data_IF_942531104334
#
_entry.id   IF_942531104334
#
_cell.length_a   1.000
_cell.length_b   1.000
_cell.length_c   1.000
_cell.angle_alpha   90.00
_cell.angle_beta   90.00
_cell.angle_gamma   90.00
#
_symmetry.space_group_name_H-M   'P 1'
#
loop_
_entity.id
_entity.type
_entity.pdbx_description
1 polymer ?
#
# COMPACT_ATOMS: atom_id res chain seq x y z
N UNK A 1 10.78 18.76 -4.57
CA UNK A 1 9.65 19.19 -4.12
C UNK A 1 9.21 18.63 -2.95
N UNK A 2 9.35 19.37 -2.10
CA UNK A 2 9.15 19.32 -0.17
C UNK A 2 7.96 18.84 -0.01
N UNK A 3 7.88 18.47 0.94
CA UNK A 3 6.29 18.24 1.47
C UNK A 3 5.58 19.09 1.98
N UNK A 4 5.06 19.68 1.20
CA UNK A 4 3.65 20.78 1.77
C UNK A 4 2.73 19.65 2.19
N UNK A 5 2.63 19.91 3.43
CA UNK A 5 1.14 18.92 4.25
C UNK A 5 0.19 19.58 3.13
N UNK A 6 -0.62 18.64 2.94
CA UNK A 6 -1.84 18.55 2.11
C UNK A 6 -2.94 20.02 3.07
N UNK A 7 -2.33 20.82 2.87
CA UNK A 7 -3.03 22.19 3.50
C UNK A 7 -4.33 22.95 2.75
N UNK A 8 -5.36 22.69 2.95
CA UNK A 8 -6.62 22.62 2.17
C UNK A 8 -6.81 24.60 2.41
N UNK A 9 -6.75 25.42 1.28
CA UNK A 9 -6.91 26.20 1.64
C UNK A 9 -7.75 26.43 1.63
N UNK A 10 -8.13 27.77 2.40
CA UNK A 10 -9.48 28.61 3.14
C UNK A 10 -10.33 29.23 1.95
N UNK A 11 -10.36 29.10 1.06
CA UNK A 11 -10.71 29.08 -0.50
C UNK A 11 -11.48 27.67 -1.00
N UNK A 12 -11.09 26.88 -0.38
CA UNK A 12 -11.85 25.50 -0.75
C UNK A 12 -12.39 25.27 0.57
N UNK A 13 -12.48 25.20 1.46
CA UNK A 13 -13.14 25.05 2.55
C UNK A 13 -13.94 26.11 2.56
N UNK A 14 -14.32 27.39 2.55
CA UNK A 14 -15.23 28.45 1.69
C UNK A 14 -16.20 27.91 0.57
N UNK A 15 -16.12 27.05 -0.50
CA UNK A 15 -16.38 27.08 -1.75
C UNK A 15 -17.07 25.60 -1.21
N UNK A 16 -16.84 24.33 -0.66
CA UNK A 16 -17.46 23.53 0.47
C UNK A 16 -18.69 24.13 1.46
N UNK A 17 -18.18 25.34 2.09
CA UNK A 17 -19.25 25.63 2.79
C UNK A 17 -20.50 26.70 2.47
N UNK A 18 -19.98 26.96 0.78
CA UNK A 18 -21.35 27.41 0.20
C UNK A 18 -22.22 26.73 -0.31
N UNK A 19 -21.86 25.49 -0.68
CA UNK A 19 -22.44 24.65 -1.02
C UNK A 19 -24.08 23.78 -0.02
N UNK A 20 -23.67 24.30 1.16
CA UNK A 20 -24.86 23.95 2.50
C UNK A 20 -25.66 24.83 2.67
N UNK A 21 -27.00 24.23 2.83
CA UNK A 21 -28.16 25.48 3.47
C UNK A 21 -27.75 25.99 4.75
N UNK A 22 -28.99 27.25 4.67
CA UNK A 22 -28.83 28.20 6.04
C UNK A 22 -28.91 27.49 7.15
N UNK A 23 -30.00 26.55 7.02
CA UNK A 23 -29.97 25.99 8.07
C UNK A 23 -28.74 24.80 8.44
N UNK A 24 -28.00 24.12 7.70
CA UNK A 24 -26.80 23.75 7.85
C UNK A 24 -25.68 24.70 8.44
N UNK A 25 -25.43 25.66 7.76
CA UNK A 25 -24.43 26.86 8.53
C UNK A 25 -25.10 27.23 9.98
N UNK A 26 -26.39 27.24 10.09
CA UNK A 26 -26.81 27.47 11.66
C UNK A 26 -26.57 26.32 12.40
N UNK A 27 -26.38 24.95 11.98
CA UNK A 27 -26.21 23.83 12.53
C UNK A 27 -25.09 23.79 13.01
N UNK A 28 -23.73 24.11 11.63
CA UNK A 28 -22.40 24.27 12.26
C UNK A 28 -22.00 25.24 13.02
N UNK A 29 -22.63 26.05 12.80
CA UNK A 29 -22.23 27.72 13.97
C UNK A 29 -22.51 27.40 15.12
N UNK A 30 -23.93 26.79 15.49
CA UNK A 30 -24.36 26.54 16.79
C UNK A 30 -23.54 25.22 17.41
N UNK A 31 -23.18 24.30 16.66
CA UNK A 31 -22.06 23.19 17.06
C UNK A 31 -20.80 23.37 16.73
N UNK A 32 -20.27 24.75 16.88
CA UNK A 32 -18.78 24.26 16.71
C UNK A 32 -17.91 23.49 17.39
N UNK A 33 -17.91 23.44 19.15
CA UNK A 33 -17.63 22.88 19.48
C UNK A 33 -17.61 21.37 19.34
N UNK A 34 -18.82 20.88 19.17
CA UNK A 34 -18.92 19.24 18.56
C UNK A 34 -18.06 19.27 17.18
N UNK A 35 -18.03 19.64 16.25
CA UNK A 35 -17.51 19.92 14.96
C UNK A 35 -15.78 19.73 15.69
N UNK A 36 -15.45 20.82 16.55
CA UNK A 36 -13.73 20.42 16.42
C UNK A 36 -13.33 18.88 17.07
N UNK A 37 -14.59 18.81 17.92
CA UNK A 37 -14.48 17.50 19.27
C UNK A 37 -14.46 16.30 17.73
N UNK A 38 -15.29 15.98 16.67
CA UNK A 38 -15.43 15.28 16.11
C UNK A 38 -14.02 14.84 14.87
N UNK A 39 -13.60 16.18 14.45
CA UNK A 39 -12.53 16.35 13.87
C UNK A 39 -11.28 15.94 14.66
N UNK A 40 -11.29 16.48 15.69
CA UNK A 40 -10.66 15.73 16.64
C UNK A 40 -9.86 14.01 16.55
N UNK A 41 -11.35 13.90 16.90
CA UNK A 41 -11.86 12.19 17.12
C UNK A 41 -11.05 11.75 15.88
N UNK A 42 -11.78 12.05 14.73
CA UNK A 42 -11.52 11.60 13.59
C UNK A 42 -9.90 11.75 12.93
N UNK A 43 -8.74 12.87 13.31
CA UNK A 43 -7.43 13.07 13.14
C UNK A 43 -6.76 11.73 13.96
N UNK A 44 -7.30 11.68 15.34
CA UNK A 44 -6.64 10.58 16.21
C UNK A 44 -6.68 9.09 15.50
N UNK A 45 -8.00 9.21 14.77
CA UNK A 45 -8.61 7.10 14.18
C UNK A 45 -7.08 7.16 13.39
N UNK A 46 -7.32 8.94 12.44
CA UNK A 46 -6.27 8.65 10.95
C UNK A 46 -4.81 8.69 12.16
N UNK A 47 -4.47 8.53 12.75
CA UNK A 47 -3.20 8.76 13.25
C UNK A 47 -2.85 7.01 13.53
N UNK A 48 -3.85 6.83 14.72
CA UNK A 48 -3.89 5.29 15.01
C UNK A 48 -3.71 4.20 13.85
N UNK A 49 -4.62 4.49 13.09
CA UNK A 49 -4.59 3.96 11.67
C UNK A 49 -3.91 4.21 10.52
N UNK A 50 -2.73 4.82 10.89
CA UNK A 50 -1.15 4.76 10.06
C UNK A 50 -0.42 3.97 10.26
N UNK A 51 -0.31 2.69 9.70
CA UNK A 51 0.75 2.03 9.61
C UNK A 51 1.81 2.31 8.38
N UNK A 52 1.84 3.01 7.60
CA UNK A 52 2.67 3.27 6.81
C UNK A 52 2.53 4.81 6.09
N UNK A 53 4.74 4.95 6.54
CA UNK A 53 4.42 6.24 6.38
C UNK A 53 5.90 6.72 5.31
N UNK A 54 5.76 7.02 4.37
CA UNK A 54 7.16 7.39 3.45
C UNK A 54 8.24 7.94 4.15
N UNK A 55 9.53 7.67 3.74
CA UNK A 55 10.37 8.43 4.45
C UNK A 55 11.05 9.10 3.37
N UNK A 56 11.33 10.24 3.11
CA UNK A 56 12.45 10.78 2.44
C UNK A 56 13.71 10.86 2.55
N UNK A 57 14.97 11.08 1.29
CA UNK A 57 16.32 10.63 1.68
C UNK A 57 17.19 11.05 2.93
N UNK A 58 16.49 12.10 3.15
CA UNK A 58 17.22 13.09 4.30
C UNK A 58 16.39 12.64 5.74
N UNK A 59 15.18 12.20 5.84
CA UNK A 59 14.66 11.29 7.12
C UNK A 59 15.36 9.98 7.35
N UNK A 60 15.31 9.28 6.37
CA UNK A 60 16.18 7.85 5.88
C UNK A 60 17.36 8.22 7.09
N UNK A 61 18.37 8.71 6.22
CA UNK A 61 19.95 9.54 6.25
C UNK A 61 19.98 9.53 8.53
N UNK A 62 18.99 10.45 8.73
CA UNK A 62 18.79 11.05 9.83
C UNK A 62 18.52 9.87 11.32
N UNK A 63 17.32 8.98 10.38
CA UNK A 63 16.71 8.34 11.59
C UNK A 63 17.71 6.66 11.26
N UNK A 64 17.70 6.23 10.51
CA UNK A 64 18.20 4.83 9.96
C UNK A 64 19.59 4.99 9.20
N UNK A 65 20.86 5.73 9.88
CA UNK A 65 21.79 5.79 8.94
C UNK A 65 22.22 4.20 8.50
N UNK A 66 22.05 3.59 9.35
CA UNK A 66 22.62 2.30 8.71
C UNK A 66 22.25 1.68 7.32
N UNK A 67 20.84 2.22 7.00
CA UNK A 67 20.74 1.48 5.29
C UNK A 67 20.67 2.67 4.31
N UNK A 68 21.31 3.42 4.70
CA UNK A 68 21.43 4.67 3.53
C UNK A 68 22.56 4.20 2.57
N UNK A 69 23.07 2.87 2.60
CA UNK A 69 23.93 2.57 1.37
C UNK A 69 23.27 2.18 0.56
N UNK A 70 21.79 1.72 0.96
CA UNK A 70 21.38 0.63 0.34
C UNK A 70 20.08 1.10 -0.66
N UNK A 71 19.86 2.87 -0.31
CA UNK A 71 18.88 4.09 -0.95
C UNK A 71 19.42 4.23 -2.22
N UNK A 72 21.00 4.28 -2.65
CA UNK A 72 21.19 4.90 -4.10
C UNK A 72 20.96 3.85 -5.13
N UNK A 73 20.87 2.53 -4.83
CA UNK A 73 20.30 1.49 -5.70
C UNK A 73 19.10 0.95 -5.81
N UNK A 74 17.95 1.96 -4.95
CA UNK A 74 16.53 1.58 -4.95
C UNK A 74 16.27 2.76 -5.87
N UNK A 75 16.81 3.97 -5.46
CA UNK A 75 16.84 5.38 -6.21
C UNK A 75 17.17 5.11 -7.75
N UNK A 76 18.31 4.55 -8.10
CA UNK A 76 18.47 3.75 -9.20
C UNK A 76 17.58 3.18 -9.78
N UNK A 77 17.11 2.27 -9.64
CA UNK A 77 15.94 1.53 -10.04
C UNK A 77 14.61 1.89 -10.00
N UNK A 78 14.03 2.98 -9.27
CA UNK A 78 12.41 3.61 -9.20
C UNK A 78 12.55 4.82 -10.70
N UNK A 79 13.91 4.87 -10.63
CA UNK A 79 14.33 5.49 -12.12
C UNK A 79 13.70 5.34 -13.63
N UNK A 80 14.34 3.88 -13.34
CA UNK A 80 13.83 2.97 -14.54
C UNK A 80 12.69 2.59 -14.47
N UNK A 81 11.65 2.54 -13.42
CA UNK A 81 10.17 2.67 -13.27
C UNK A 81 9.73 4.20 -13.73
N UNK A 82 10.45 5.39 -13.81
CA UNK A 82 9.58 6.68 -14.02
C UNK A 82 9.19 6.90 -12.70
N UNK A 83 9.11 6.19 -11.83
CA UNK A 83 9.13 6.86 -10.07
C UNK A 83 10.21 7.80 -9.90
N UNK A 84 9.31 9.14 -9.14
CA UNK A 84 9.90 9.97 -8.63
C UNK A 84 9.71 10.22 -7.30
N UNK A 85 8.64 9.27 -6.68
CA UNK A 85 8.35 9.21 -5.37
C UNK A 85 9.02 8.53 -4.26
N UNK A 86 8.70 8.52 -2.95
CA UNK A 86 9.03 8.02 -2.28
C UNK A 86 9.30 6.24 -2.43
N UNK A 87 11.06 5.80 -1.80
CA UNK A 87 11.27 4.17 -2.02
C UNK A 87 11.69 3.74 -0.79
N UNK A 88 11.49 4.65 -0.50
CA UNK A 88 11.43 4.04 1.51
C UNK A 88 10.55 4.35 2.11
N UNK A 89 9.87 3.15 3.23
CA UNK A 89 8.72 3.13 3.67
C UNK A 89 8.65 2.53 5.39
N UNK A 90 8.27 3.34 6.06
CA UNK A 90 8.03 3.05 7.31
C UNK A 90 6.84 2.70 8.06
N UNK A 91 7.07 1.26 8.12
CA UNK A 91 6.44 0.38 8.47
C UNK A 91 5.85 -0.34 9.34
N UNK A 92 4.85 0.22 10.74
CA UNK A 92 4.81 0.05 11.90
C UNK A 92 4.29 -1.68 12.19
N UNK A 93 4.28 -2.01 13.21
CA UNK A 93 3.68 -3.40 13.41
C UNK A 93 2.42 -3.03 13.76
N UNK A 94 1.14 -4.24 13.28
CA UNK A 94 -0.34 -4.33 13.65
C UNK A 94 -0.77 -4.48 12.53
N UNK A 95 -0.50 -4.03 11.59
CA UNK A 95 -1.54 -3.55 10.34
C UNK A 95 -2.42 -5.43 10.06
N UNK A 96 -3.28 -5.65 9.72
CA UNK A 96 -3.83 -6.60 9.48
C UNK A 96 -4.71 -6.08 7.99
N UNK A 97 -5.04 -7.07 7.22
CA UNK A 97 -6.20 -6.81 6.49
C UNK A 97 -7.51 -6.90 6.62
N UNK A 98 -8.16 -7.75 7.81
CA UNK A 98 -9.07 -8.22 8.65
C UNK A 98 -9.57 -6.78 9.43
N UNK A 99 -8.98 -6.25 9.93
CA UNK A 99 -9.05 -5.42 11.18
C UNK A 99 -9.04 -3.94 10.57
N UNK A 100 -7.87 -3.61 9.97
CA UNK A 100 -7.32 -2.11 9.10
C UNK A 100 -7.45 -1.67 7.92
N UNK A 101 -8.05 -2.86 7.10
CA UNK A 101 -8.74 -2.19 5.82
C UNK A 101 -10.07 -2.08 5.90
N UNK A 102 -10.88 -0.44 6.15
CA UNK A 102 -11.20 -0.02 5.35
C UNK A 102 -10.83 1.91 4.82
N UNK A 103 -11.07 2.28 3.92
CA UNK A 103 -10.64 3.94 3.48
C UNK A 103 -9.65 3.90 2.27
N UNK A 104 -9.45 2.79 1.44
CA UNK A 104 -8.85 3.55 0.36
C UNK A 104 -10.45 3.78 -0.81
N UNK A 105 -11.09 4.32 -0.71
CA UNK A 105 -12.74 4.49 -1.79
C UNK A 105 -13.73 3.42 -0.88
N UNK A 106 -14.47 2.83 -1.26
CA UNK A 106 -15.94 1.63 -1.30
C UNK A 106 -14.82 1.08 -1.74
N UNK A 107 -14.06 0.07 -0.17
CA UNK A 107 -13.39 -1.91 -0.93
C UNK A 107 -14.88 -2.23 -1.58
N UNK A 108 -14.86 -2.99 -2.48
CA UNK A 108 -16.30 -3.95 -2.55
C UNK A 108 -16.67 -5.06 -0.98
N UNK A 109 -17.67 -4.32 -1.06
CA UNK A 109 -18.35 -5.40 0.10
C UNK A 109 -17.71 -4.96 1.19
N UNK A 110 -16.58 -3.98 1.93
CA UNK A 110 -16.47 -3.79 2.89
C UNK A 110 -15.72 -4.91 3.59
N UNK A 111 -15.09 -5.52 2.73
CA UNK A 111 -14.54 -6.37 3.12
C UNK A 111 -15.23 -7.67 4.33
N UNK A 112 -16.52 -8.02 4.56
CA UNK A 112 -17.06 -8.45 5.17
C UNK A 112 -17.05 -10.31 4.97
N UNK A 113 -16.56 -10.46 3.76
CA UNK A 113 -16.51 -11.79 3.53
C UNK A 113 -14.95 -12.38 4.21
N UNK A 114 -13.73 -11.34 4.50
CA UNK A 114 -12.53 -11.57 5.00
C UNK A 114 -12.57 -11.74 6.20
N UNK A 115 -13.79 -11.45 7.56
CA UNK A 115 -13.67 -11.13 8.48
C UNK A 115 -13.82 -12.05 9.15
N UNK A 116 -15.14 -13.15 8.93
CA UNK A 116 -14.77 -14.98 9.40
C UNK A 116 -14.15 -15.95 8.45
N UNK A 117 -13.48 -15.42 7.66
CA UNK A 117 -12.26 -16.53 6.75
C UNK A 117 -11.27 -16.99 7.55
N UNK A 118 -11.58 -18.21 8.07
CA UNK A 118 -10.39 -18.81 8.44
C UNK A 118 -9.44 -19.62 8.27
N UNK A 119 -9.64 -19.46 6.46
CA UNK A 119 -8.37 -19.64 5.57
C UNK A 119 -7.13 -18.74 5.30
N UNK A 120 -7.56 -17.17 5.57
CA UNK A 120 -6.91 -16.97 5.51
C UNK A 120 -6.03 -16.39 6.51
N UNK A 121 -4.81 -17.07 6.52
CA UNK A 121 -3.74 -17.07 7.69
C UNK A 121 -3.14 -16.00 7.32
N UNK A 122 -3.42 -14.97 8.76
CA UNK A 122 -2.34 -13.29 8.08
C UNK A 122 -1.72 -12.89 9.24
N UNK A 123 -0.35 -12.55 9.36
CA UNK A 123 0.43 -12.35 9.97
C UNK A 123 -0.11 -10.75 10.19
N UNK A 124 0.24 -9.80 11.11
CA UNK A 124 0.46 -8.51 11.24
C UNK A 124 1.43 -8.18 10.69
N UNK A 125 1.74 -7.20 10.18
CA UNK A 125 2.60 -5.98 9.78
C UNK A 125 3.82 -6.36 10.90
N UNK A 126 4.97 -6.13 10.71
CA UNK A 126 6.23 -5.77 12.32
C UNK A 126 6.66 -4.37 11.64
N UNK A 127 7.42 -4.20 12.52
CA UNK A 127 8.01 -2.61 12.69
C UNK A 127 9.09 -2.99 11.45
N UNK A 128 9.24 -2.11 10.55
CA UNK A 128 10.21 -2.40 9.38
C UNK A 128 10.78 -1.22 8.80
N UNK A 129 11.45 -1.04 7.83
CA UNK A 129 11.64 -0.07 6.27
C UNK A 129 11.49 -1.31 5.26
N UNK A 130 10.61 -0.59 4.81
CA UNK A 130 10.42 -1.27 3.61
C UNK A 130 10.87 -0.17 2.29
N UNK A 131 11.90 -0.73 1.52
CA UNK A 131 12.14 -0.13 0.17
C UNK A 131 10.85 -0.96 -0.96
N UNK A 132 10.22 -0.14 -1.65
CA UNK A 132 9.44 -0.28 -2.61
C UNK A 132 9.49 0.39 -3.47
N UNK A 133 8.99 0.02 -4.80
CA UNK A 133 8.86 0.82 -6.48
C UNK A 133 7.34 0.44 -6.30
N UNK A 134 5.95 1.46 -6.31
CA UNK A 134 4.50 0.88 -6.15
C UNK A 134 4.82 0.94 -8.09
N UNK A 135 5.24 -0.28 -8.89
CA UNK A 135 4.80 -0.44 -10.01
C UNK A 135 5.47 -2.18 -10.41
N UNK A 136 4.39 -2.30 -10.82
CA UNK A 136 4.66 -4.31 -11.67
C UNK A 136 5.85 -3.79 -12.36
N UNK A 137 6.56 -4.73 -12.24
CA UNK A 137 7.57 -5.16 -12.35
C UNK A 137 7.38 -5.39 -14.40
N UNK A 138 8.32 -4.83 -15.52
CA UNK A 138 7.82 -5.11 -16.88
C UNK A 138 8.21 -6.06 -17.43
N UNK A 139 7.32 -7.18 -17.72
CA UNK A 139 7.47 -8.52 -18.65
C UNK A 139 7.87 -9.33 -16.95
N UNK A 140 6.99 -9.18 -15.93
CA UNK A 140 6.87 -10.12 -14.72
C UNK A 140 5.29 -10.43 -14.84
N UNK A 141 4.45 -10.10 -16.45
CA UNK A 141 3.24 -10.85 -16.16
C UNK A 141 3.10 -12.18 -17.43
N UNK A 142 1.92 -12.64 -17.02
CA UNK A 142 2.27 -13.82 -17.63
C UNK A 142 3.01 -14.79 -17.69
N UNK A 143 3.73 -14.82 -16.43
CA UNK A 143 4.35 -15.98 -16.00
C UNK A 143 3.96 -16.87 -15.08
N UNK A 144 4.45 -18.40 -14.94
CA UNK A 144 4.02 -18.96 -13.89
C UNK A 144 4.83 -18.43 -12.18
N UNK A 145 4.10 -18.69 -10.92
CA UNK A 145 4.67 -18.37 -10.04
C UNK A 145 6.74 -18.39 -10.15
N UNK A 146 6.93 -20.05 -10.76
CA UNK A 146 7.95 -20.28 -10.24
C UNK A 146 9.10 -19.06 -11.51
N UNK A 147 8.27 -19.38 -12.67
CA UNK A 147 9.02 -17.88 -13.63
C UNK A 147 8.84 -16.34 -12.90
N UNK A 148 8.27 -16.33 -12.19
CA UNK A 148 7.96 -14.62 -11.43
C UNK A 148 9.33 -15.05 -10.40
N UNK A 149 9.34 -15.92 -9.65
CA UNK A 149 10.58 -16.03 -8.51
C UNK A 149 12.04 -16.12 -9.38
N UNK A 150 11.91 -16.53 -9.84
CA UNK A 150 13.26 -16.46 -11.00
C UNK A 150 13.61 -15.37 -11.77
N UNK A 151 12.45 -14.64 -12.23
CA UNK A 151 12.85 -13.46 -13.10
C UNK A 151 13.11 -11.79 -11.74
N UNK A 152 12.30 -12.45 -10.44
CA UNK A 152 12.58 -11.48 -9.80
C UNK A 152 14.19 -11.35 -9.34
N UNK A 153 14.74 -12.78 -8.90
CA UNK A 153 15.61 -12.31 -8.92
C UNK A 153 17.20 -12.63 -9.85
N UNK A 154 16.42 -12.20 -11.21
CA UNK A 154 17.26 -11.60 -12.06
C UNK A 154 17.33 -10.06 -12.56
N UNK A 155 15.85 -9.00 -12.04
CA UNK A 155 15.69 -8.11 -11.50
C UNK A 155 16.78 -7.40 -10.99
N UNK A 156 16.84 -8.08 -9.53
CA UNK A 156 17.17 -7.85 -8.61
C UNK A 156 18.81 -7.33 -9.10
N UNK A 157 19.68 -8.95 -9.37
CA UNK A 157 21.09 -8.58 -10.54
C UNK A 157 20.80 -7.08 -11.54
N UNK A 158 20.39 -7.08 -12.10
CA UNK A 158 20.12 -6.26 -13.06
C UNK A 158 20.12 -4.53 -12.34
N UNK A 159 19.15 -4.65 -11.27
CA UNK A 159 19.05 -3.17 -10.90
C UNK A 159 20.25 -3.06 -9.88
N UNK A 160 21.00 -3.99 -9.50
CA UNK A 160 22.13 -3.95 -8.47
C UNK A 160 21.69 -4.12 -7.12
N UNK A 161 20.12 -4.65 -6.87
CA UNK A 161 19.46 -4.24 -5.46
C UNK A 161 20.54 -4.97 -4.49
N UNK A 162 20.46 -4.41 -3.19
CA UNK A 162 21.05 -5.46 -2.03
C UNK A 162 20.72 -6.75 -2.22
N UNK A 163 21.65 -7.47 -1.86
CA UNK A 163 21.76 -9.45 -1.90
C UNK A 163 20.63 -10.55 -0.88
N UNK A 164 19.71 -9.26 0.14
CA UNK A 164 19.13 -9.99 0.91
C UNK A 164 17.36 -8.90 1.02
N UNK A 165 17.66 -8.22 -0.27
CA UNK A 165 16.28 -7.55 -0.90
C UNK A 165 15.91 -8.51 -1.75
N UNK A 166 14.62 -8.29 -2.56
CA UNK A 166 13.38 -8.83 -3.75
C UNK A 166 14.03 -10.73 -3.54
N UNK A 167 13.92 -11.34 -2.29
CA UNK A 167 14.19 -12.26 -2.06
C UNK A 167 12.92 -13.28 -1.42
N UNK A 168 11.75 -12.31 -1.46
CA UNK A 168 10.29 -12.47 -1.54
C UNK A 168 9.51 -11.13 -2.00
N UNK A 169 8.33 -11.88 -2.41
CA UNK A 169 7.10 -10.83 -3.26
C UNK A 169 6.26 -10.30 -2.10
N UNK A 170 6.40 -10.13 -0.68
CA UNK A 170 5.69 -9.52 0.27
C UNK A 170 4.50 -10.53 1.15
N UNK A 171 4.32 -10.26 2.16
CA UNK A 171 2.66 -10.64 2.38
C UNK A 171 1.48 -10.21 1.84
N UNK A 172 0.63 -10.63 1.67
CA UNK A 172 -0.28 -9.86 1.66
C UNK A 172 -1.07 -8.54 2.39
N UNK A 173 -0.79 -8.93 3.89
CA UNK A 173 -0.56 -7.67 4.45
C UNK A 173 0.30 -6.73 4.31
N UNK A 174 1.55 -6.75 4.19
CA UNK A 174 2.54 -5.79 3.56
C UNK A 174 2.37 -4.82 2.52
N UNK A 175 1.95 -5.91 1.49
CA UNK A 175 1.08 -5.21 0.28
C UNK A 175 0.09 -4.77 0.30
N UNK A 176 -0.94 -4.92 1.04
CA UNK A 176 -2.02 -3.79 1.56
C UNK A 176 -1.57 -2.99 1.88
N UNK A 177 -0.68 -2.91 3.16
CA UNK A 177 -0.48 -1.78 3.80
C UNK A 177 0.39 -0.94 3.00
N UNK A 178 1.39 -0.94 2.30
CA UNK A 178 1.98 -0.06 1.29
C UNK A 178 1.18 0.38 0.06
N UNK A 179 -0.03 -0.44 -0.17
CA UNK A 179 -0.77 0.43 -1.30
C UNK A 179 -1.44 1.52 -1.04
N UNK A 180 -2.21 1.04 0.47
CA UNK A 180 -3.34 2.05 1.44
C UNK A 180 -2.01 3.37 1.77
N UNK A 181 -1.05 3.17 2.13
CA UNK A 181 0.11 4.16 2.00
C UNK A 181 0.23 5.36 1.23
N UNK A 182 0.68 4.84 0.25
CA UNK A 182 0.70 5.23 -1.04
C UNK A 182 -0.67 5.97 -1.66
N UNK A 183 -1.58 5.16 -1.42
CA UNK A 183 -3.18 5.84 -1.86
C UNK A 183 -3.27 6.91 -1.18
N UNK A 184 -2.79 7.03 0.76
CA UNK A 184 -3.75 7.43 1.42
C UNK A 184 -2.40 9.04 1.47
N UNK A 185 -1.11 8.62 1.08
CA UNK A 185 -0.07 9.96 0.92
C UNK A 185 -0.24 10.64 -0.65
N UNK A 186 -0.58 10.04 -1.79
CA UNK A 186 -0.33 10.77 -3.03
C UNK A 186 -2.04 10.52 -4.00
N UNK A 187 -2.43 9.78 -3.18
CA UNK A 187 -4.30 9.58 -4.04
C UNK A 187 -3.93 8.89 -5.32
N UNK A 188 -2.56 8.10 -5.55
CA UNK A 188 -2.65 7.12 -6.91
C UNK A 188 -3.03 5.95 -6.19
N UNK A 189 -3.71 5.37 -7.13
CA UNK A 189 -4.43 3.70 -6.99
C UNK A 189 -3.36 2.74 -7.91
N UNK A 190 -2.70 2.23 -7.10
CA UNK A 190 -1.76 0.92 -7.22
C UNK A 190 -1.99 -0.06 -7.06
N UNK A 191 -1.67 -1.65 -7.80
CA UNK A 191 -1.13 -1.39 -9.40
C UNK A 191 -2.02 -0.65 -10.13
N UNK A 192 -0.96 -0.40 -11.03
CA UNK A 192 -1.59 0.95 -12.21
C UNK A 192 -2.24 -0.38 -13.56
N UNK A 193 -3.36 0.09 -13.97
CA UNK A 193 -4.28 -0.73 -15.21
C UNK A 193 -5.24 -1.81 -14.86
N UNK A 194 -5.86 -1.59 -13.09
CA UNK A 194 -6.34 -2.68 -12.71
C UNK A 194 -5.56 -4.00 -12.99
N UNK A 195 -4.37 -4.18 -12.17
CA UNK A 195 -3.56 -5.01 -12.27
C UNK A 195 -3.17 -5.47 -11.07
N UNK A 196 -2.88 -6.74 -10.69
CA UNK A 196 -2.71 -7.56 -9.24
C UNK A 196 -0.86 -7.74 -9.10
N UNK A 197 -0.90 -7.68 -7.90
CA UNK A 197 0.61 -7.69 -7.72
C UNK A 197 0.44 -9.21 -6.62
N UNK A 198 1.41 -10.05 -6.93
CA UNK A 198 1.48 -11.19 -6.40
C UNK A 198 2.29 -11.10 -4.79
N UNK A 199 2.09 -12.02 -3.69
CA UNK A 199 2.01 -12.30 -2.28
C UNK A 199 2.45 -13.82 -2.16
N UNK A 200 3.07 -13.68 -1.16
CA UNK A 200 3.81 -14.80 -0.64
C UNK A 200 2.85 -15.58 0.45
N UNK A 201 1.72 -14.86 0.33
CA UNK A 201 0.49 -15.38 1.19
C UNK A 201 -0.54 -16.49 0.69
N UNK A 202 -0.03 -17.66 1.09
CA UNK A 202 -0.78 -18.88 0.33
C UNK A 202 -1.86 -19.84 1.10
N UNK A 203 -3.09 -20.61 0.77
CA UNK A 203 -3.75 -21.28 1.21
C UNK A 203 -3.50 -22.40 0.02
N UNK A 204 -3.33 -24.10 1.12
CA UNK A 204 -3.76 -25.05 -0.11
C UNK A 204 -4.88 -25.47 0.29
N UNK A 205 -5.99 -26.04 -0.79
CA UNK A 205 -7.18 -26.67 -0.89
C UNK A 205 -7.13 -27.49 -0.28
N UNK A 206 -8.32 -27.91 -0.35
CA UNK A 206 -8.48 -29.79 0.28
C UNK A 206 -8.05 -30.38 -0.76
N UNK A 207 -8.50 -30.14 -2.07
CA UNK A 207 -8.00 -31.14 -3.37
C UNK A 207 -6.10 -30.91 -3.21
N UNK A 208 -5.55 -30.41 -2.50
CA UNK A 208 -3.84 -30.25 -2.55
C UNK A 208 -3.26 -28.72 -3.72
N UNK A 209 -4.76 -28.39 -4.35
CA UNK A 209 -3.85 -27.35 -4.85
C UNK A 209 -3.58 -25.95 -3.92
N UNK A 210 -2.11 -25.31 -4.71
CA UNK A 210 -2.16 -23.69 -3.71
C UNK A 210 -2.49 -23.15 -4.43
N UNK A 211 -2.72 -22.06 -3.86
CA UNK A 211 -3.09 -20.74 -3.98
C UNK A 211 -2.40 -19.64 -3.77
N UNK A 212 -2.19 -18.73 -4.38
CA UNK A 212 -1.71 -17.33 -3.66
C UNK A 212 -2.74 -16.00 -3.65
N UNK A 213 -2.69 -15.07 -2.43
CA UNK A 213 -3.32 -14.37 -2.85
C UNK A 213 -2.69 -13.04 -3.35
N UNK A 214 -3.77 -12.33 -4.47
CA UNK A 214 -3.19 -11.40 -4.84
C UNK A 214 -3.59 -9.99 -3.99
N UNK A 215 -2.73 -8.80 -3.92
CA UNK A 215 -2.94 -7.98 -3.72
C UNK A 215 -3.26 -6.79 -4.93
N UNK A 216 -4.29 -6.15 -5.13
CA UNK A 216 -4.48 -4.76 -6.17
C UNK A 216 -5.93 -4.64 -6.78
N UNK A 217 -6.08 -4.35 -7.68
CA UNK A 217 -6.86 -4.03 -8.62
C UNK A 217 -7.63 -2.97 -8.01
N UNK A 218 -8.05 -1.61 -8.48
CA UNK A 218 -8.52 -0.27 -7.97
C UNK A 218 -10.00 -0.49 -8.86
N UNK A 219 -11.17 -1.34 -8.52
CA UNK A 219 -12.16 -1.80 -9.38
C UNK A 219 -12.70 0.00 -9.96
N UNK A 220 -13.93 -0.34 -10.44
CA UNK A 220 -14.26 0.64 -11.46
C UNK A 220 -14.86 2.08 -10.43
N UNK A 221 -15.40 1.49 -9.06
CA UNK A 221 -15.95 2.14 -7.68
C UNK A 221 -14.91 3.17 -7.58
N UNK A 222 -13.78 2.80 -7.40
CA UNK A 222 -12.42 3.27 -6.58
C UNK A 222 -11.89 2.37 -5.22
N UNK A 223 -12.94 0.80 -5.92
CA UNK A 223 -12.65 -0.13 -4.04
C UNK A 223 -11.42 -1.04 -4.31
N UNK A 224 -10.57 -1.07 -3.43
CA UNK A 224 -9.14 -2.22 -3.64
C UNK A 224 -10.36 -3.27 -3.67
N UNK A 225 -9.85 -4.33 -4.70
CA UNK A 225 -9.98 -5.56 -4.66
C UNK A 225 -9.23 -6.35 -3.82
N UNK A 226 -9.46 -7.79 -3.00
CA UNK A 226 -9.06 -8.56 -1.92
C UNK A 226 -9.73 -9.89 -2.12
N UNK A 227 -10.60 -10.03 -3.30
CA UNK A 227 -10.66 -11.70 -3.26
C UNK A 227 -10.46 -12.32 -4.13
N UNK A 228 -9.34 -11.68 -4.90
CA UNK A 228 -8.94 -12.85 -5.80
C UNK A 228 -7.40 -13.65 -5.90
N UNK A 229 -7.38 -15.06 -6.47
CA UNK A 229 -6.86 -16.08 -5.82
C UNK A 229 -6.47 -16.99 -7.41
N UNK A 230 -5.15 -17.13 -7.35
CA UNK A 230 -4.72 -17.67 -8.15
C UNK A 230 -3.09 -18.16 -7.70
N UNK A 231 -2.29 -19.04 -8.76
CA UNK A 231 -0.98 -19.10 -8.48
C UNK A 231 -0.90 -20.19 -9.86
N UNK A 232 -1.07 -20.95 -10.40
CA UNK A 232 -1.51 -21.78 -11.37
C UNK A 232 -1.34 -21.27 -13.10
N UNK A 233 -2.45 -20.08 -13.28
CA UNK A 233 -2.54 -19.51 -14.11
C UNK A 233 -1.46 -18.31 -15.12
N UNK A 234 -0.80 -18.13 -16.06
CA UNK A 234 -0.29 -17.38 -16.73
C UNK A 234 -1.13 -15.95 -17.22
N UNK A 235 -1.74 -15.20 -16.30
CA UNK A 235 -2.18 -14.18 -16.76
C UNK A 235 -2.10 -13.10 -16.70
N UNK A 236 -2.39 -11.93 -17.84
CA UNK A 236 -2.22 -11.19 -18.27
C UNK A 236 -2.27 -9.74 -17.38
N UNK A 237 -2.67 -9.90 -16.07
CA UNK A 237 -2.78 -8.59 -15.14
C UNK A 237 -2.15 -8.51 -14.18
N UNK A 238 -1.48 -10.08 -13.76
CA UNK A 238 -1.11 -9.87 -12.30
C UNK A 238 0.57 -10.04 -12.78
N UNK A 239 1.51 -9.48 -11.66
CA UNK A 239 2.75 -9.56 -11.72
C UNK A 239 3.25 -9.31 -10.48
N UNK A 240 4.56 -8.93 -10.21
CA UNK A 240 5.22 -8.33 -8.52
C UNK A 240 5.45 -7.17 -8.84
N UNK A 241 5.35 -7.05 -7.16
CA UNK A 241 6.60 -5.35 -7.22
C UNK A 241 8.16 -5.75 -6.90
N UNK A 242 9.05 -4.65 -6.74
CA UNK A 242 9.99 -5.11 -6.27
C UNK A 242 9.88 -4.83 -4.64
N UNK A 243 10.54 -5.59 -4.05
CA UNK A 243 10.27 -5.54 -2.45
C UNK A 243 11.53 -5.44 -1.77
N UNK A 244 12.23 -4.72 -0.69
CA UNK A 244 13.28 -5.19 0.01
C UNK A 244 12.87 -4.96 1.53
N UNK A 245 13.42 -5.37 2.54
CA UNK A 245 12.73 -5.52 3.81
C UNK A 245 13.87 -5.42 4.70
N UNK A 246 13.90 -4.45 5.90
CA UNK A 246 14.82 -3.94 6.90
C UNK A 246 14.08 -4.25 8.25
N UNK A 247 14.23 -5.34 9.15
CA UNK A 247 13.62 -4.83 10.63
C UNK A 247 14.47 -4.57 10.93
N UNK A 248 13.61 -3.63 11.99
CA UNK A 248 14.05 -3.05 13.12
C UNK A 248 13.30 -2.47 14.32
#
# INVERSE_FOLDING_TARGET
MDTENRVVSTSEVMRSLAELTEDELCFLQNNLWLIKKRIAQRLDEIEKNTFVTPLSDVQLQKQYPQFVDKLKSWRKAAKKFRYDGPVVWLVKKGFTLKNHAPFAGPCYRDLEFLKDWSRLKETPTSNSLIFWIPRIVSGSKQLTLEEMIKYREDRRKIYRLPSDHCDRFGSITELFALILGLFKYTGERVPLGSDFAVSDTMFTSETGKVFCFMAGDFDDLGGLDCDFWDCTSKWKFIGFFLLGVEEI
#
